data_IF_832830005839
#
_entry.id   IF_832830005839
#
_cell.length_a   1.000
_cell.length_b   1.000
_cell.length_c   1.000
_cell.angle_alpha   90.00
_cell.angle_beta   90.00
_cell.angle_gamma   90.00
#
_symmetry.space_group_name_H-M   'P 1'
#
loop_
_entity.id
_entity.type
_entity.pdbx_description
1 polymer ?
#
# COMPACT_ATOMS: atom_id res chain seq x y z
N UNK A 1 2.27 32.15 -30.55
CA UNK A 1 3.26 32.19 -29.38
C UNK A 1 3.05 31.79 -28.46
N UNK A 2 2.60 32.83 -27.23
CA UNK A 2 2.08 32.10 -26.16
C UNK A 2 1.57 31.53 -26.02
N UNK A 3 0.19 30.92 -26.56
CA UNK A 3 -0.67 30.03 -26.68
C UNK A 3 -0.10 28.68 -27.46
N UNK A 4 0.81 28.93 -27.93
CA UNK A 4 1.18 27.72 -28.79
C UNK A 4 2.17 26.87 -27.02
N UNK A 5 2.95 27.50 -26.56
CA UNK A 5 3.86 26.77 -25.60
C UNK A 5 2.78 26.62 -24.09
N UNK A 6 1.93 26.81 -24.15
CA UNK A 6 0.52 26.68 -23.25
C UNK A 6 0.23 25.45 -23.40
N UNK A 7 -0.38 24.98 -24.58
CA UNK A 7 -0.65 23.74 -25.10
C UNK A 7 0.38 22.65 -25.02
N UNK A 8 1.40 22.77 -25.57
CA UNK A 8 2.33 22.07 -25.60
C UNK A 8 2.67 21.47 -23.78
N UNK A 9 2.55 22.55 -23.22
CA UNK A 9 2.71 21.67 -21.63
C UNK A 9 1.84 21.21 -21.03
N UNK A 10 0.31 21.47 -21.90
CA UNK A 10 -0.75 20.72 -21.02
C UNK A 10 -0.62 19.33 -21.54
N UNK A 11 -0.42 19.43 -23.15
CA UNK A 11 -0.30 17.77 -23.52
C UNK A 11 1.22 16.93 -22.88
N UNK A 12 2.02 17.68 -23.01
CA UNK A 12 3.43 16.96 -22.53
C UNK A 12 2.69 16.44 -21.13
N UNK A 13 2.10 17.30 -19.89
CA UNK A 13 1.45 16.94 -19.00
C UNK A 13 1.05 15.88 -18.71
N UNK A 14 0.02 15.84 -20.00
CA UNK A 14 -1.39 15.03 -19.88
C UNK A 14 -0.66 13.39 -20.32
N UNK A 15 0.73 13.54 -20.75
CA UNK A 15 1.37 12.26 -21.03
C UNK A 15 2.04 11.93 -20.08
N UNK A 16 3.07 13.00 -19.61
CA UNK A 16 3.64 12.20 -18.76
C UNK A 16 2.31 11.28 -17.31
N UNK A 17 1.42 12.08 -16.58
CA UNK A 17 0.33 11.48 -16.36
C UNK A 17 -0.26 10.03 -16.41
N UNK A 18 -0.60 10.05 -17.81
CA UNK A 18 -0.71 8.49 -18.63
C UNK A 18 0.47 7.74 -18.14
N UNK A 19 1.68 8.04 -18.88
CA UNK A 19 2.50 7.23 -18.27
C UNK A 19 2.72 6.54 -16.84
N UNK A 20 2.95 8.16 -15.80
CA UNK A 20 2.65 7.45 -14.24
C UNK A 20 1.33 6.71 -14.50
N UNK A 21 0.29 6.85 -14.44
CA UNK A 21 -0.52 6.15 -14.07
C UNK A 21 -0.43 4.26 -14.77
N UNK A 22 0.24 4.56 -15.97
CA UNK A 22 0.80 3.02 -16.53
C UNK A 22 1.90 2.24 -15.38
N UNK A 23 2.40 3.05 -14.93
CA UNK A 23 3.37 2.63 -13.87
C UNK A 23 3.13 2.33 -12.82
N UNK A 24 1.92 2.54 -12.10
CA UNK A 24 1.24 2.43 -11.18
C UNK A 24 0.76 1.32 -10.80
N UNK A 25 -0.13 1.20 -12.46
CA UNK A 25 -0.55 0.01 -12.80
C UNK A 25 0.11 -1.29 -12.58
N UNK A 26 0.95 -1.35 -13.59
CA UNK A 26 1.78 -2.59 -13.66
C UNK A 26 2.62 -3.13 -12.43
N UNK A 27 2.97 -1.70 -11.08
CA UNK A 27 3.42 -2.37 -10.35
C UNK A 27 2.56 -3.04 -9.33
N UNK A 28 1.25 -2.37 -9.54
CA UNK A 28 -0.33 -3.10 -8.69
C UNK A 28 -0.38 -4.34 -9.46
N UNK A 29 -0.39 -4.51 -10.51
CA UNK A 29 -0.36 -6.32 -11.68
C UNK A 29 0.75 -6.84 -10.55
N UNK A 30 1.81 -6.41 -10.51
CA UNK A 30 2.57 -7.51 -10.37
C UNK A 30 2.71 -7.92 -9.04
N UNK A 31 2.33 -6.71 -7.95
CA UNK A 31 2.59 -7.06 -6.67
C UNK A 31 1.28 -8.01 -6.49
N UNK A 32 -0.09 -7.75 -7.19
CA UNK A 32 -0.53 -8.73 -6.81
C UNK A 32 -0.93 -10.31 -7.77
N UNK A 33 0.03 -9.83 -8.91
CA UNK A 33 -0.09 -11.58 -9.10
C UNK A 33 1.27 -12.40 -8.26
N UNK A 34 2.21 -11.71 -8.03
CA UNK A 34 2.93 -12.21 -6.63
C UNK A 34 1.93 -12.60 -5.19
N UNK A 35 1.42 -11.85 -4.30
CA UNK A 35 0.76 -12.18 -3.34
C UNK A 35 -0.45 -13.13 -3.68
N UNK A 36 -1.24 -13.39 -4.68
CA UNK A 36 -1.57 -14.80 -4.97
C UNK A 36 -1.21 -15.64 -5.30
N UNK A 37 0.42 -15.83 -5.94
CA UNK A 37 1.21 -17.16 -5.78
C UNK A 37 1.88 -17.45 -4.80
N UNK A 38 2.33 -16.32 -3.96
CA UNK A 38 2.51 -16.93 -2.51
C UNK A 38 1.85 -17.25 -1.56
N UNK A 39 0.34 -17.14 -1.70
CA UNK A 39 -0.77 -17.28 -0.96
C UNK A 39 -1.00 -18.90 -1.18
N UNK A 40 -1.13 -19.17 -2.48
CA UNK A 40 -1.40 -20.25 -3.29
C UNK A 40 -2.90 -21.05 -2.44
N UNK A 41 -2.54 -22.22 -1.96
CA UNK A 41 -4.04 -22.80 -1.28
C UNK A 41 -4.25 -21.89 0.01
N UNK A 42 -3.65 -21.08 0.25
CA UNK A 42 -4.46 -20.39 1.56
C UNK A 42 -5.57 -19.40 1.91
N UNK A 43 -5.53 -18.75 0.41
CA UNK A 43 -6.75 -18.39 -0.23
C UNK A 43 -7.76 -19.05 -1.31
N UNK A 44 -9.08 -18.90 -0.83
CA UNK A 44 -10.21 -19.87 -2.03
C UNK A 44 -10.16 -19.15 -3.49
N UNK A 45 -10.41 -20.50 -3.97
CA UNK A 45 -10.64 -20.04 -5.77
C UNK A 45 -11.58 -18.60 -5.58
N UNK A 46 -12.88 -18.24 -5.06
CA UNK A 46 -13.66 -17.22 -5.38
C UNK A 46 -12.76 -16.46 -4.93
N UNK A 47 -11.82 -15.86 -3.88
CA UNK A 47 -10.87 -15.01 -3.44
C UNK A 47 -9.38 -14.60 -4.53
N UNK A 48 -9.10 -15.85 -5.18
CA UNK A 48 -8.18 -15.62 -5.97
C UNK A 48 -8.77 -15.33 -7.23
N UNK A 49 -9.81 -15.71 -7.90
CA UNK A 49 -10.46 -15.18 -8.97
C UNK A 49 -11.05 -13.83 -9.18
N UNK A 50 -10.87 -13.61 -7.79
CA UNK A 50 -12.08 -12.04 -7.85
C UNK A 50 -11.00 -11.08 -8.03
N UNK A 51 -9.21 -11.73 -7.09
CA UNK A 51 -8.13 -10.27 -7.74
C UNK A 51 -7.53 -10.63 -9.00
N UNK A 52 -7.31 -11.94 -9.72
CA UNK A 52 -7.02 -12.30 -10.99
C UNK A 52 -7.73 -11.89 -12.27
N UNK A 53 -9.15 -11.50 -12.07
CA UNK A 53 -10.15 -10.86 -12.93
C UNK A 53 -10.25 -9.08 -13.26
N UNK A 54 -9.94 -8.71 -11.70
CA UNK A 54 -9.49 -6.99 -11.58
C UNK A 54 -8.47 -7.03 -12.05
N UNK A 55 -7.22 -7.16 -11.64
CA UNK A 55 -6.03 -7.28 -12.73
C UNK A 55 -5.71 -7.25 -13.62
N UNK A 56 -6.86 -8.22 -14.15
CA UNK A 56 -6.71 -8.79 -15.80
C UNK A 56 -7.60 -7.62 -16.31
N UNK A 57 -8.72 -6.92 -15.82
CA UNK A 57 -8.96 -5.27 -15.95
C UNK A 57 -8.13 -4.71 -16.52
N UNK A 58 -7.43 -4.28 -14.87
CA UNK A 58 -6.58 -3.46 -14.79
C UNK A 58 -5.32 -3.30 -15.98
N UNK A 59 -5.01 -4.82 -16.14
CA UNK A 59 -3.87 -4.65 -17.60
C UNK A 59 -4.47 -4.18 -18.81
N UNK A 60 -5.82 -4.81 -18.93
CA UNK A 60 -6.75 -4.57 -20.15
C UNK A 60 -6.61 -3.05 -20.34
N UNK A 61 -7.02 -2.91 -19.61
CA UNK A 61 -7.34 -1.14 -19.21
C UNK A 61 -5.99 -0.50 -19.88
N UNK A 62 -4.83 -0.72 -18.75
CA UNK A 62 -3.84 0.08 -19.25
C UNK A 62 -3.06 -0.30 -20.75
N UNK A 63 -3.42 -1.41 -21.31
CA UNK A 63 -2.87 -1.85 -22.80
C UNK A 63 -3.91 -1.41 -23.78
N UNK A 64 -5.09 -0.71 -23.51
CA UNK A 64 -5.69 -0.06 -24.45
C UNK A 64 -5.17 0.82 -25.21
N UNK A 65 -5.59 1.36 -26.55
CA UNK A 65 -4.70 2.34 -27.43
C UNK A 65 -5.09 3.90 -26.93
N UNK A 66 -7.03 3.78 -26.36
CA UNK A 66 -7.75 4.76 -25.98
C UNK A 66 -7.61 4.80 -24.38
N UNK A 67 -6.82 4.81 -23.72
CA UNK A 67 -6.77 4.06 -22.14
C UNK A 67 -6.48 6.06 -21.90
N UNK A 68 -7.24 6.35 -20.96
CA UNK A 68 -6.69 7.77 -20.43
C UNK A 68 -6.19 7.31 -18.99
N UNK A 69 -5.27 8.60 -18.48
CA UNK A 69 -4.71 8.28 -16.97
C UNK A 69 -6.05 8.30 -16.00
N UNK A 70 -7.48 9.03 -15.94
CA UNK A 70 -8.27 8.72 -15.46
C UNK A 70 -9.00 7.30 -15.82
N UNK A 71 -9.07 6.85 -16.33
CA UNK A 71 -9.54 5.35 -17.01
C UNK A 71 -8.92 4.23 -16.26
N UNK A 72 -7.47 4.24 -16.46
CA UNK A 72 -6.57 3.52 -15.43
C UNK A 72 -6.63 3.99 -14.08
N UNK A 73 -6.94 5.00 -13.75
CA UNK A 73 -7.11 5.60 -12.39
C UNK A 73 -8.38 4.79 -11.52
N UNK A 74 -9.22 4.72 -12.09
CA UNK A 74 -10.53 4.29 -11.99
C UNK A 74 -10.42 2.88 -11.93
N UNK A 75 -10.01 2.61 -13.17
CA UNK A 75 -9.68 0.24 -12.98
C UNK A 75 -8.64 0.51 -11.84
N UNK A 76 -7.64 1.28 -11.33
CA UNK A 76 -6.08 0.85 -10.51
C UNK A 76 -7.29 0.91 -9.14
N UNK A 77 -7.81 2.00 -8.89
CA UNK A 77 -8.36 1.72 -7.39
C UNK A 77 -9.25 0.60 -7.33
N UNK A 78 -10.32 0.07 -8.18
CA UNK A 78 -11.14 -1.28 -7.93
C UNK A 78 -10.43 -2.43 -7.62
N UNK A 79 -9.43 -2.32 -8.74
CA UNK A 79 -8.35 -3.84 -8.42
C UNK A 79 -7.30 -3.47 -6.80
N UNK A 80 -7.21 -2.22 -6.37
CA UNK A 80 -6.38 -1.84 -5.55
C UNK A 80 -7.31 -2.46 -4.06
N UNK A 81 -8.48 -2.25 -4.65
CA UNK A 81 -9.82 -1.84 -3.34
C UNK A 81 -9.97 -3.73 -3.68
N UNK A 82 -9.91 -4.39 -4.38
CA UNK A 82 -9.82 -5.92 -4.66
C UNK A 82 -8.88 -6.43 -3.34
N UNK A 83 -7.58 -5.78 -3.78
CA UNK A 83 -6.88 -6.34 -3.23
C UNK A 83 -6.43 -6.45 -1.56
N UNK A 84 -7.03 -5.24 -1.21
CA UNK A 84 -7.59 -4.72 0.08
C UNK A 84 -8.08 -5.47 1.03
N UNK A 85 -9.11 -5.81 0.56
CA UNK A 85 -10.21 -7.05 0.81
C UNK A 85 -9.30 -8.35 1.28
N UNK A 86 -8.56 -8.41 0.56
CA UNK A 86 -8.04 -9.89 1.04
C UNK A 86 -6.35 -9.63 1.45
N UNK A 87 -5.73 -8.18 1.88
CA UNK A 87 -4.93 -8.04 1.76
C UNK A 87 -4.41 -8.62 3.30
N UNK A 88 -4.92 -8.46 4.41
CA UNK A 88 -4.92 -9.21 5.20
C UNK A 88 -4.97 -10.57 5.58
N UNK A 89 -5.69 -11.00 4.65
CA UNK A 89 -5.35 -12.87 3.82
C UNK A 89 -3.78 -13.10 3.38
N UNK A 90 -3.39 -12.42 2.61
CA UNK A 90 -2.10 -12.30 1.91
C UNK A 90 -1.24 -12.19 2.26
N UNK A 91 -1.28 -11.05 3.55
CA UNK A 91 0.42 -10.66 4.22
C UNK A 91 0.20 -11.74 5.06
N UNK A 92 -0.46 -12.64 6.36
CA UNK A 92 -0.63 -13.48 6.81
C UNK A 92 -0.26 -14.49 5.91
N UNK A 93 -0.78 -15.11 4.95
CA UNK A 93 -0.10 -15.94 3.93
C UNK A 93 1.51 -15.93 3.87
N UNK A 94 1.69 -15.18 3.34
CA UNK A 94 3.15 -14.62 3.03
C UNK A 94 3.47 -14.42 4.34
N UNK A 95 3.40 -13.89 5.08
CA UNK A 95 4.12 -14.50 6.70
C UNK A 95 4.01 -15.45 7.41
N UNK A 96 3.39 -16.46 6.65
CA UNK A 96 3.39 -17.92 7.13
C UNK A 96 4.20 -18.91 5.94
N UNK A 97 4.67 -18.20 4.19
CA UNK A 97 5.24 -18.63 3.72
C UNK A 97 6.50 -18.26 3.95
N UNK A 98 6.77 -17.36 4.35
CA UNK A 98 8.28 -17.04 4.87
C UNK A 98 8.94 -17.52 6.05
N UNK A 99 8.00 -18.51 7.01
CA UNK A 99 8.56 -19.31 7.86
C UNK A 99 9.11 -20.58 7.38
N UNK A 100 10.67 -20.31 8.00
CA UNK A 100 11.27 -21.22 8.10
C UNK A 100 10.95 -22.42 9.05
N UNK A 101 11.01 -23.73 9.11
CA UNK A 101 10.24 -24.31 10.10
C UNK A 101 11.95 -24.50 11.01
N UNK A 102 11.81 -23.55 11.88
CA UNK A 102 12.35 -23.30 13.36
C UNK A 102 11.91 -21.58 13.81
N UNK A 103 11.41 -21.70 14.57
CA UNK A 103 10.89 -20.53 14.88
C UNK A 103 11.36 -18.98 15.23
N UNK A 104 10.31 -18.53 15.06
CA UNK A 104 9.99 -16.96 15.83
C UNK A 104 9.58 -16.66 16.38
N UNK A 105 8.85 -15.86 17.20
CA UNK A 105 8.07 -15.51 17.92
C UNK A 105 7.52 -13.98 17.27
N UNK A 106 6.07 -13.40 17.31
CA UNK A 106 6.22 -11.71 16.41
C UNK A 106 6.34 -10.58 18.14
N UNK A 107 7.16 -9.75 18.08
CA UNK A 107 7.15 -8.84 18.87
C UNK A 107 6.53 -7.44 18.35
N UNK A 108 5.26 -7.42 19.01
CA UNK A 108 4.16 -6.48 18.98
C UNK A 108 5.10 -5.25 19.38
N UNK A 109 5.19 -4.06 18.20
CA UNK A 109 5.83 -2.89 18.01
C UNK A 109 4.96 -2.09 18.52
N UNK A 110 3.89 -2.23 19.30
CA UNK A 110 3.20 -1.55 20.15
C UNK A 110 4.01 0.23 20.52
N UNK A 111 3.32 1.17 19.85
CA UNK A 111 4.03 2.57 19.94
C UNK A 111 3.01 2.94 20.92
N UNK A 112 3.89 3.96 22.03
CA UNK A 112 3.57 4.38 23.09
C UNK A 112 3.37 6.00 23.26
N UNK A 113 2.08 6.60 23.01
CA UNK A 113 1.54 7.97 23.05
C UNK A 113 2.54 8.81 24.28
N UNK A 114 3.52 9.69 24.18
CA UNK A 114 4.23 10.69 25.48
C UNK A 114 2.71 11.53 25.52
N UNK A 115 2.18 11.03 27.05
CA UNK A 115 1.32 12.09 27.51
C UNK A 115 1.63 12.79 28.81
N UNK A 116 2.10 13.86 28.75
CA UNK A 116 3.06 14.62 30.15
C UNK A 116 1.74 14.69 31.07
N UNK A 117 2.47 15.07 32.56
CA UNK A 117 2.26 15.61 33.75
C UNK A 117 0.91 15.14 34.68
N UNK A 118 0.98 14.96 35.93
CA UNK A 118 0.55 15.35 36.95
C UNK A 118 0.90 15.22 38.00
N UNK A 119 2.08 15.86 38.83
CA UNK A 119 2.23 16.24 40.10
C UNK A 119 2.12 15.88 41.85
N UNK A 120 2.17 15.39 42.31
CA UNK A 120 2.60 15.52 43.63
C UNK A 120 2.26 14.36 44.34
N UNK A 121 3.18 14.52 45.80
CA UNK A 121 3.65 15.32 46.53
C UNK A 121 4.08 14.55 47.98
N UNK A 122 5.32 15.48 48.47
CA UNK A 122 5.62 15.40 49.68
C UNK A 122 6.31 13.68 50.43
N UNK A 123 7.50 14.28 51.28
CA UNK A 123 7.95 14.64 51.89
C UNK A 123 9.63 14.33 52.66
N UNK A 124 10.19 15.22 53.19
CA UNK A 124 12.03 14.70 54.13
C UNK A 124 13.07 15.02 53.50
N UNK A 125 13.97 15.21 53.55
CA UNK A 125 14.71 15.77 54.91
C UNK A 125 15.87 17.32 54.73
N UNK A 126 15.54 17.88 55.76
CA UNK A 126 16.25 19.11 56.13
C UNK A 126 17.63 18.44 56.47
N UNK A 127 18.96 19.28 55.88
CA UNK A 127 19.88 20.30 56.62
C UNK A 127 20.85 20.73 56.60
N UNK A 128 21.05 21.66 55.65
CA UNK A 128 22.50 22.69 56.59
C UNK A 128 23.83 22.31 55.68
N UNK A 129 24.80 23.02 54.92
CA UNK A 129 25.95 24.37 55.72
C UNK A 129 26.35 24.86 54.44
N UNK A 130 26.69 26.17 54.88
CA UNK A 130 27.41 27.10 54.25
C UNK A 130 28.74 26.73 53.99
N UNK A 131 29.01 27.04 53.02
CA UNK A 131 30.58 28.21 53.40
C UNK A 131 31.29 28.73 51.65
#
# INVERSE_FOLDING_TARGET
MKGEAEKFADDDKKKKDLVDKKNEAETLIFTAEKSVKDAGDKITDDEKKEIEEAIKALKEEKDKPEATAESIDEVYKKASESLSKYGERLYKAASEAEKPAGGAKPEEGKAEEPKADTKGAEEGEVVEEKK
#
